data_IF_512337965032
#
_entry.id   IF_512337965032
#
_cell.length_a   1.000
_cell.length_b   1.000
_cell.length_c   1.000
_cell.angle_alpha   90.00
_cell.angle_beta   90.00
_cell.angle_gamma   90.00
#
_symmetry.space_group_name_H-M   'P 1'
#
loop_
_entity.id
_entity.type
_entity.pdbx_description
1 polymer ?
#
# COMPACT_ATOMS: atom_id res chain seq x y z
N UNK A 1 35.25 -58.54 -3.79
CA UNK A 1 36.02 -57.53 -4.15
C UNK A 1 34.61 -56.34 -4.34
N UNK A 2 34.54 -55.26 -3.41
CA UNK A 2 33.89 -53.90 -3.08
C UNK A 2 33.75 -52.99 -4.18
N UNK A 3 32.91 -52.24 -4.60
CA UNK A 3 33.35 -50.77 -4.85
C UNK A 3 31.76 -50.81 -5.85
N UNK A 4 31.40 -49.00 -5.51
CA UNK A 4 30.59 -48.52 -4.46
C UNK A 4 30.20 -47.05 -5.48
N UNK A 5 28.91 -46.75 -4.75
CA UNK A 5 28.76 -45.35 -5.11
C UNK A 5 27.82 -45.10 -6.08
N UNK A 6 26.74 -43.80 -6.14
CA UNK A 6 26.81 -43.46 -5.47
C UNK A 6 24.69 -43.06 -5.49
N UNK A 7 24.11 -42.33 -4.43
CA UNK A 7 24.20 -41.41 -3.86
C UNK A 7 22.39 -40.76 -4.18
N UNK A 8 22.22 -40.39 -2.82
CA UNK A 8 20.84 -39.76 -2.44
C UNK A 8 20.65 -38.40 -3.08
N UNK A 9 19.35 -38.30 -3.44
CA UNK A 9 18.63 -36.94 -3.36
C UNK A 9 17.92 -36.56 -4.47
N UNK A 10 16.41 -37.31 -4.33
CA UNK A 10 15.39 -36.39 -4.97
C UNK A 10 14.50 -36.04 -3.61
N UNK A 11 14.39 -34.82 -3.12
CA UNK A 11 13.27 -34.30 -2.79
C UNK A 11 13.53 -32.91 -2.30
N UNK A 12 13.81 -32.22 -3.38
CA UNK A 12 13.77 -30.89 -3.20
C UNK A 12 12.13 -30.38 -3.28
N UNK A 13 11.93 -29.62 -2.17
CA UNK A 13 10.50 -29.13 -1.89
C UNK A 13 10.73 -27.72 -2.55
N UNK A 14 10.13 -27.26 -3.65
CA UNK A 14 10.52 -25.89 -4.17
C UNK A 14 8.46 -25.29 -3.71
N UNK A 15 8.87 -25.00 -2.42
CA UNK A 15 7.91 -24.45 -2.10
C UNK A 15 8.53 -22.71 -2.79
N UNK A 16 7.82 -22.96 -3.28
CA UNK A 16 7.74 -21.31 -4.09
C UNK A 16 7.50 -20.61 -2.59
N UNK A 17 8.04 -19.09 -2.42
CA UNK A 17 7.37 -18.32 -1.48
C UNK A 17 6.26 -18.31 -1.91
N UNK A 18 5.20 -18.23 -1.13
CA UNK A 18 3.58 -17.63 -0.93
C UNK A 18 3.75 -16.05 -0.55
N UNK A 19 4.06 -15.81 -2.01
CA UNK A 19 3.97 -14.23 -2.10
C UNK A 19 2.65 -13.82 -1.30
N UNK A 20 2.65 -13.03 -0.47
CA UNK A 20 2.09 -11.95 0.13
C UNK A 20 1.88 -11.37 -0.54
N UNK A 21 0.28 -11.86 -1.16
CA UNK A 21 -0.50 -10.60 -1.93
C UNK A 21 -1.14 -9.65 -1.27
N UNK A 22 -0.70 -8.68 -1.22
CA UNK A 22 -1.72 -7.75 -0.39
C UNK A 22 -3.15 -7.61 -0.22
N UNK A 23 -3.64 -7.30 0.39
CA UNK A 23 -5.21 -7.44 0.72
C UNK A 23 -5.49 -6.02 -0.68
N UNK A 24 -5.87 -7.01 -2.33
CA UNK A 24 -6.32 -6.28 -2.90
C UNK A 24 -7.94 -5.44 -2.56
N UNK A 25 -7.65 -4.52 -2.30
CA UNK A 25 -8.04 -3.38 -1.46
C UNK A 25 -8.73 -2.73 -2.92
N UNK A 26 -9.88 -3.41 -3.47
CA UNK A 26 -10.78 -2.72 -4.21
C UNK A 26 -11.21 -1.49 -3.82
N UNK A 27 -10.25 -0.09 -3.66
CA UNK A 27 -10.36 1.10 -3.60
C UNK A 27 -10.56 1.96 -4.79
N UNK A 28 -11.91 2.43 -4.84
CA UNK A 28 -11.92 3.45 -6.43
C UNK A 28 -11.82 4.56 -5.51
N UNK A 29 -10.80 4.84 -6.44
CA UNK A 29 -10.01 6.48 -6.37
C UNK A 29 -11.01 7.41 -6.98
N UNK A 30 -11.71 8.10 -6.06
CA UNK A 30 -12.38 9.16 -6.42
C UNK A 30 -11.45 10.69 -6.77
N UNK A 31 -11.60 11.30 -7.69
CA UNK A 31 -11.14 12.32 -7.78
C UNK A 31 -11.74 13.52 -6.77
N UNK A 32 -11.87 14.48 -5.63
CA UNK A 32 -12.04 15.44 -5.13
C UNK A 32 -11.88 16.46 -6.21
N UNK A 33 -13.01 16.44 -6.98
CA UNK A 33 -13.33 17.85 -7.60
C UNK A 33 -13.14 19.37 -7.28
N UNK A 34 -13.82 19.12 -5.33
CA UNK A 34 -14.40 20.29 -5.30
C UNK A 34 -14.01 20.30 -3.66
N UNK A 35 -12.96 21.25 -3.28
CA UNK A 35 -12.99 21.13 -1.78
C UNK A 35 -13.26 22.75 -1.07
N UNK A 36 -13.08 22.93 -0.70
CA UNK A 36 -13.41 24.53 0.44
C UNK A 36 -11.95 24.49 0.80
N UNK A 37 -11.45 25.72 1.16
CA UNK A 37 -10.10 26.48 2.13
C UNK A 37 -10.58 27.65 2.24
N UNK A 38 -9.75 27.63 3.82
CA UNK A 38 -9.34 29.55 4.46
C UNK A 38 -8.17 29.23 4.58
N UNK A 39 -7.95 30.35 4.62
CA UNK A 39 -6.54 31.30 4.85
C UNK A 39 -6.05 32.13 6.39
N UNK A 40 -5.42 31.73 6.83
CA UNK A 40 -5.08 32.91 7.81
C UNK A 40 -3.48 33.64 7.51
N UNK A 41 -3.36 34.24 8.54
CA UNK A 41 -2.09 34.94 7.89
C UNK A 41 -0.58 33.66 8.28
N UNK A 42 -1.02 32.70 9.08
CA UNK A 42 -0.23 31.78 9.80
C UNK A 42 -0.26 30.45 8.75
N UNK A 43 -2.22 29.45 8.77
CA UNK A 43 -2.03 28.81 8.35
C UNK A 43 -2.98 28.68 7.07
N UNK A 44 -2.97 27.66 6.15
CA UNK A 44 -4.10 27.47 4.84
C UNK A 44 -4.65 25.88 5.79
N UNK A 45 -5.82 25.79 5.61
CA UNK A 45 -6.72 24.63 5.73
C UNK A 45 -7.63 24.59 4.61
N UNK A 46 -7.62 23.52 4.39
CA UNK A 46 -8.00 23.03 2.96
C UNK A 46 -9.03 21.57 3.74
N UNK A 47 -10.67 21.39 4.00
CA UNK A 47 -11.93 21.20 4.37
C UNK A 47 -12.16 20.30 2.91
N UNK A 48 -12.08 18.91 3.18
CA UNK A 48 -12.43 17.85 2.07
C UNK A 48 -13.79 17.23 2.32
N UNK A 49 -14.97 17.37 2.36
CA UNK A 49 -16.67 16.59 2.71
C UNK A 49 -16.21 14.89 1.52
N UNK A 50 -16.17 13.90 2.13
CA UNK A 50 -16.48 12.24 1.68
C UNK A 50 -17.75 12.37 2.32
N UNK A 51 -18.88 12.32 1.63
CA UNK A 51 -19.80 11.78 1.91
C UNK A 51 -20.15 9.95 1.71
N UNK A 52 -20.90 9.22 3.05
CA UNK A 52 -21.08 7.72 3.12
C UNK A 52 -19.65 7.11 2.94
N UNK A 53 -18.73 7.73 3.83
CA UNK A 53 -17.40 7.15 4.24
C UNK A 53 -16.95 7.45 5.58
N UNK A 54 -16.84 6.77 6.55
CA UNK A 54 -15.86 6.87 7.43
C UNK A 54 -14.35 6.39 7.08
N UNK A 55 -13.11 7.40 7.32
CA UNK A 55 -12.09 7.46 6.65
C UNK A 55 -11.23 7.31 7.92
N UNK A 56 -10.58 6.14 8.33
CA UNK A 56 -9.60 5.79 9.26
C UNK A 56 -8.26 6.50 8.80
N UNK A 57 -7.67 7.41 10.31
CA UNK A 57 -6.81 8.61 10.43
C UNK A 57 -4.85 7.71 9.41
N UNK A 58 -4.94 6.32 9.46
CA UNK A 58 -4.18 6.08 8.91
C UNK A 58 -4.13 5.84 7.41
N UNK A 59 -5.24 6.22 6.49
CA UNK A 59 -5.49 5.83 5.63
C UNK A 59 -5.42 7.33 4.52
N UNK A 60 -4.86 8.75 5.59
CA UNK A 60 -5.35 9.76 5.24
C UNK A 60 -3.69 10.02 4.89
N UNK A 61 -3.02 9.99 3.55
CA UNK A 61 -1.88 10.69 3.32
C UNK A 61 -1.85 11.89 2.38
N UNK A 62 -0.86 12.80 2.95
CA UNK A 62 -0.89 14.33 2.50
C UNK A 62 0.73 14.39 2.40
N UNK A 63 0.98 14.99 1.06
CA UNK A 63 2.37 15.54 0.95
C UNK A 63 2.31 16.89 -0.02
N UNK A 64 3.54 17.62 1.05
CA UNK A 64 3.01 19.14 0.46
C UNK A 64 4.50 19.15 -0.54
N UNK A 65 4.44 19.43 -1.57
CA UNK A 65 5.76 19.69 -2.52
C UNK A 65 6.31 21.13 -2.54
N UNK A 66 7.63 21.03 -2.10
CA UNK A 66 8.54 22.49 -1.94
C UNK A 66 8.29 23.20 -3.29
N UNK A 67 7.40 24.47 -3.19
CA UNK A 67 7.32 25.15 -4.81
C UNK A 67 8.89 25.89 -4.94
N UNK A 68 9.90 25.14 -5.35
CA UNK A 68 10.88 26.33 -6.08
C UNK A 68 10.43 27.31 -7.07
#
# INVERSE_FOLDING_TARGET
MQQKSQGKAEFLDDEKPAAVVPPITTGYTVKISNCRWDQSDEFVKIFITLTGVQVPTENVQVHFPEII
#
